data_IF_592220352762
#
_entry.id   IF_592220352762
#
_cell.length_a   1.000
_cell.length_b   1.000
_cell.length_c   1.000
_cell.angle_alpha   90.00
_cell.angle_beta   90.00
_cell.angle_gamma   90.00
#
_symmetry.space_group_name_H-M   'P 1'
#
loop_
_entity.id
_entity.type
_entity.pdbx_description
1 polymer ?
#
# COMPACT_ATOMS: atom_id res chain seq x y z
N UNK A 1 0.71 25.15 -19.85
CA UNK A 1 1.55 23.96 -18.84
C UNK A 1 1.28 22.99 -19.89
N UNK A 2 2.44 21.96 -20.77
CA UNK A 2 2.16 20.70 -21.23
C UNK A 2 1.90 19.28 -20.19
N UNK A 3 1.71 19.74 -18.60
CA UNK A 3 1.09 18.54 -18.06
C UNK A 3 0.05 18.19 -18.37
N UNK A 4 -0.77 17.28 -17.99
CA UNK A 4 -1.98 16.56 -18.23
C UNK A 4 -1.72 15.63 -16.92
N UNK A 5 -3.25 15.53 -16.39
CA UNK A 5 -3.40 14.47 -15.43
C UNK A 5 -4.23 13.29 -16.49
N UNK A 6 -3.75 12.81 -16.38
CA UNK A 6 -4.36 11.00 -17.08
C UNK A 6 -4.72 10.00 -15.96
N UNK A 7 -5.47 9.43 -16.42
CA UNK A 7 -6.09 8.01 -15.63
C UNK A 7 -5.06 6.98 -16.14
N UNK A 8 -4.39 6.14 -14.79
CA UNK A 8 -3.59 5.22 -15.33
C UNK A 8 -4.12 3.62 -16.35
N UNK A 9 -4.00 3.53 -17.03
CA UNK A 9 -5.02 2.35 -18.11
C UNK A 9 -3.99 0.88 -18.10
N UNK A 10 -4.02 -0.09 -19.38
CA UNK A 10 -3.16 -1.08 -19.77
C UNK A 10 -1.96 -0.66 -20.45
N UNK A 11 -2.64 0.59 -21.26
CA UNK A 11 -1.30 1.00 -22.35
C UNK A 11 -0.20 1.65 -21.58
N UNK A 12 -0.21 2.22 -20.14
CA UNK A 12 0.61 3.15 -19.91
C UNK A 12 1.03 2.57 -18.33
N UNK A 13 0.55 1.25 -17.62
CA UNK A 13 0.72 1.20 -16.34
C UNK A 13 2.37 0.65 -16.32
N UNK A 14 2.99 0.14 -17.32
CA UNK A 14 4.82 -0.02 -16.56
C UNK A 14 5.48 1.26 -16.61
N UNK A 15 4.71 2.18 -17.50
CA UNK A 15 5.30 3.49 -17.50
C UNK A 15 5.18 4.22 -16.53
N UNK A 16 4.31 4.02 -16.12
CA UNK A 16 3.31 4.81 -14.34
C UNK A 16 3.99 4.17 -13.23
N UNK A 17 3.91 2.67 -13.50
CA UNK A 17 5.19 1.89 -12.48
C UNK A 17 6.61 1.99 -12.30
N UNK A 18 6.91 2.11 -13.17
CA UNK A 18 8.75 2.62 -13.82
C UNK A 18 8.42 3.93 -13.39
N UNK A 19 7.64 5.37 -13.23
CA UNK A 19 8.06 6.43 -12.94
C UNK A 19 8.00 6.28 -11.06
N UNK A 20 6.72 5.71 -10.46
CA UNK A 20 6.88 5.22 -9.02
C UNK A 20 8.28 5.17 -8.36
N UNK A 21 9.02 4.01 -9.14
CA UNK A 21 10.31 3.37 -8.63
C UNK A 21 11.12 3.93 -9.00
N UNK A 22 10.92 4.63 -10.22
CA UNK A 22 12.28 5.84 -10.14
C UNK A 22 12.80 6.49 -8.45
N UNK A 23 11.08 6.86 -8.29
CA UNK A 23 11.70 8.25 -7.12
C UNK A 23 11.95 7.13 -5.77
N UNK A 24 11.71 5.99 -5.80
CA UNK A 24 11.75 5.32 -4.62
C UNK A 24 12.87 3.95 -4.58
N UNK A 25 13.45 4.20 -5.84
CA UNK A 25 15.09 3.17 -6.16
C UNK A 25 15.08 1.77 -6.63
N UNK A 26 13.84 1.93 -7.05
CA UNK A 26 13.58 0.32 -8.22
C UNK A 26 13.18 0.77 -9.83
N UNK A 27 13.67 -1.05 -10.45
CA UNK A 27 12.60 -0.89 -11.71
C UNK A 27 12.11 -2.32 -11.67
N UNK A 28 10.57 -2.17 -11.21
CA UNK A 28 10.08 -3.80 -11.26
C UNK A 28 10.02 -4.03 -12.83
N UNK A 29 10.52 -5.82 -12.79
CA UNK A 29 10.58 -6.82 -14.25
C UNK A 29 8.49 -6.62 -14.72
N UNK A 30 8.32 -6.94 -15.95
CA UNK A 30 6.49 -6.37 -16.12
C UNK A 30 5.86 -7.51 -15.32
N UNK A 31 6.58 -8.69 -15.01
CA UNK A 31 6.04 -9.70 -14.22
C UNK A 31 5.44 -9.38 -12.89
N UNK A 32 6.16 -8.43 -12.29
CA UNK A 32 6.09 -8.08 -10.92
C UNK A 32 4.72 -7.20 -11.35
N UNK A 33 4.50 -6.12 -12.22
CA UNK A 33 4.14 -5.52 -12.55
C UNK A 33 2.66 -5.51 -12.36
N UNK A 34 2.48 -6.48 -13.32
CA UNK A 34 1.21 -7.65 -13.67
C UNK A 34 0.26 -8.25 -13.04
N UNK A 35 1.69 -8.65 -11.79
CA UNK A 35 1.30 -9.21 -10.70
C UNK A 35 0.36 -8.29 -9.29
N UNK A 36 1.46 -7.48 -9.47
CA UNK A 36 0.72 -5.92 -8.55
C UNK A 36 -0.73 -5.78 -8.95
N UNK A 37 -0.89 -5.22 -9.93
CA UNK A 37 -2.40 -5.06 -10.35
C UNK A 37 -3.24 -5.88 -10.39
N UNK A 38 -2.69 -7.11 -10.99
CA UNK A 38 -3.79 -8.31 -10.32
C UNK A 38 -4.15 -8.30 -9.02
N UNK A 39 -3.07 -8.41 -8.06
CA UNK A 39 -3.12 -8.69 -6.44
C UNK A 39 -3.62 -7.11 -5.68
N UNK A 40 -3.13 -6.21 -5.99
CA UNK A 40 -2.90 -4.86 -5.30
C UNK A 40 -4.03 -4.25 -5.72
N UNK A 41 -4.09 -4.07 -7.28
CA UNK A 41 -5.06 -3.24 -7.39
C UNK A 41 -6.63 -4.11 -7.96
N UNK A 42 -6.59 -5.36 -7.72
CA UNK A 42 -7.57 -5.83 -7.79
C UNK A 42 -7.80 -5.56 -9.37
N UNK A 43 -7.45 -5.69 -10.36
CA UNK A 43 -7.74 -5.21 -11.68
C UNK A 43 -7.27 -6.67 -12.22
N UNK A 44 -7.73 -7.54 -13.00
CA UNK A 44 -7.54 -7.91 -13.99
C UNK A 44 -7.11 -7.93 -15.34
N UNK A 45 -5.29 -7.65 -14.82
CA UNK A 45 -4.49 -7.16 -16.10
C UNK A 45 -5.08 -7.69 -17.78
N UNK A 46 -5.04 -9.07 -17.59
CA UNK A 46 -5.21 -9.76 -18.91
C UNK A 46 -7.07 -9.20 -19.37
N UNK A 47 -7.58 -8.95 -19.02
CA UNK A 47 -9.26 -8.48 -19.15
C UNK A 47 -9.52 -6.81 -18.98
N UNK A 48 -8.11 -6.19 -18.81
CA UNK A 48 -8.62 -4.59 -18.48
C UNK A 48 -8.44 -4.12 -19.49
N UNK A 49 -9.83 -3.16 -20.03
CA UNK A 49 -10.49 -2.62 -21.21
C UNK A 49 -10.75 -1.13 -20.51
N UNK A 50 -10.86 -0.68 -19.58
CA UNK A 50 -10.97 0.77 -18.83
C UNK A 50 -10.17 1.38 -18.25
N UNK A 51 -9.83 2.47 -17.93
CA UNK A 51 -8.50 2.93 -17.32
C UNK A 51 -9.32 2.80 -15.85
N UNK A 52 -8.04 2.87 -14.84
CA UNK A 52 -8.39 3.39 -13.47
C UNK A 52 -9.49 4.48 -13.11
N UNK A 53 -10.05 3.86 -11.90
CA UNK A 53 -10.74 5.40 -11.53
C UNK A 53 -10.01 5.49 -10.18
N UNK A 54 -8.61 5.06 -9.77
CA UNK A 54 -8.28 5.28 -8.51
C UNK A 54 -6.50 5.48 -8.84
N UNK A 55 -5.52 5.36 -10.03
CA UNK A 55 -4.54 5.42 -10.10
C UNK A 55 -4.65 6.57 -11.39
N UNK A 56 -3.54 7.28 -11.08
CA UNK A 56 -3.35 8.63 -11.70
C UNK A 56 -2.26 9.16 -12.38
N UNK A 57 -2.15 9.52 -13.53
CA UNK A 57 -0.54 9.85 -14.00
C UNK A 57 -0.32 11.54 -14.21
N UNK A 58 0.95 12.39 -14.26
CA UNK A 58 1.17 13.58 -15.13
C UNK A 58 2.04 13.18 -16.12
N UNK A 59 0.99 13.54 -17.26
CA UNK A 59 1.80 13.09 -18.88
C UNK A 59 2.28 14.48 -19.30
N UNK A 60 3.36 14.52 -19.85
CA UNK A 60 4.11 16.16 -20.15
C UNK A 60 3.76 15.33 -21.63
N UNK A 61 3.03 16.18 -22.80
CA UNK A 61 3.15 16.33 -24.09
C UNK A 61 4.08 17.02 -24.67
N UNK A 62 5.29 17.53 -23.83
CA UNK A 62 6.62 17.74 -24.91
C UNK A 62 7.01 16.41 -24.92
N UNK A 63 7.69 16.02 -24.36
CA UNK A 63 8.64 14.99 -23.72
C UNK A 63 7.64 13.68 -24.33
N UNK A 64 6.53 13.60 -23.93
CA UNK A 64 5.43 12.22 -24.83
C UNK A 64 6.09 10.95 -23.35
N UNK A 65 6.02 11.30 -22.03
CA UNK A 65 6.59 10.84 -20.98
C UNK A 65 5.56 11.04 -19.76
N UNK A 66 5.56 9.67 -18.85
CA UNK A 66 4.87 10.15 -17.14
C UNK A 66 6.10 10.74 -16.71
N UNK A 67 5.68 12.08 -16.25
CA UNK A 67 7.01 12.67 -15.54
C UNK A 67 6.09 12.77 -13.96
N UNK A 68 4.90 12.50 -13.20
CA UNK A 68 4.55 11.69 -11.95
C UNK A 68 3.35 11.36 -11.96
N UNK A 69 3.51 10.01 -10.88
CA UNK A 69 2.53 8.72 -10.04
C UNK A 69 1.71 9.01 -9.23
N UNK A 70 0.70 8.50 -9.12
CA UNK A 70 -0.12 8.84 -7.95
C UNK A 70 -1.06 7.80 -7.61
N UNK A 71 -1.92 7.32 -6.76
CA UNK A 71 -3.00 7.20 -6.66
C UNK A 71 -4.24 6.75 -5.30
N UNK A 72 -4.83 5.89 -5.37
CA UNK A 72 -5.61 6.16 -4.46
C UNK A 72 -6.40 4.51 -4.01
N UNK A 73 -5.58 3.91 -3.41
CA UNK A 73 -6.05 2.58 -2.73
C UNK A 73 -7.48 2.44 -2.23
N UNK A 74 -8.42 1.48 -2.71
CA UNK A 74 -9.54 1.43 -1.78
C UNK A 74 -9.72 0.70 -0.53
N UNK A 75 -9.90 1.51 0.58
CA UNK A 75 -9.99 0.66 2.08
C UNK A 75 -11.11 1.24 3.32
N UNK A 76 -11.70 0.07 3.85
CA UNK A 76 -12.31 0.64 4.98
C UNK A 76 -11.70 0.08 5.88
N UNK A 77 -11.93 1.59 7.04
CA UNK A 77 -11.00 1.70 8.12
C UNK A 77 -12.09 1.81 9.67
N UNK A 78 -11.32 1.19 10.27
CA UNK A 78 -12.30 1.00 11.49
C UNK A 78 -11.85 2.63 12.22
N UNK A 79 -12.58 3.15 12.68
CA UNK A 79 -12.90 4.32 13.94
C UNK A 79 -13.21 4.34 15.10
N UNK A 80 -12.60 5.28 15.81
CA UNK A 80 -13.16 5.13 17.22
C UNK A 80 -14.87 4.68 17.43
N UNK A 81 -15.56 3.89 18.21
CA UNK A 81 -16.91 3.72 17.57
C UNK A 81 -16.81 2.12 17.17
N UNK A 82 -16.08 1.91 16.97
CA UNK A 82 -15.96 0.38 16.16
C UNK A 82 -16.65 0.48 14.62
N UNK A 83 -16.72 1.66 13.94
CA UNK A 83 -17.84 1.75 12.74
C UNK A 83 -16.84 1.73 11.84
N UNK A 84 -17.02 0.96 10.59
CA UNK A 84 -16.61 0.88 9.55
C UNK A 84 -16.39 2.26 8.36
N UNK A 85 -15.93 3.08 8.12
CA UNK A 85 -15.50 4.03 6.89
C UNK A 85 -14.92 3.61 5.79
N UNK A 86 -15.33 4.20 4.43
CA UNK A 86 -14.50 4.22 3.19
C UNK A 86 -13.73 5.04 3.42
N UNK A 87 -12.07 4.82 3.03
CA UNK A 87 -11.24 5.66 3.02
C UNK A 87 -10.49 5.19 1.50
N UNK A 88 -10.29 6.88 1.28
CA UNK A 88 -9.02 6.93 -0.19
C UNK A 88 -7.57 6.63 0.62
N UNK A 89 -6.65 5.41 0.48
CA UNK A 89 -5.27 5.53 0.93
C UNK A 89 -4.36 6.11 -0.26
N UNK A 90 -4.39 7.39 -0.07
CA UNK A 90 -3.37 7.51 -1.09
C UNK A 90 -1.89 7.36 -1.14
N UNK A 91 -1.29 6.91 -2.12
CA UNK A 91 -0.50 6.10 -2.32
C UNK A 91 0.34 6.51 -3.99
N UNK A 92 1.79 6.08 -4.00
CA UNK A 92 2.24 5.69 -5.27
C UNK A 92 2.55 7.22 -5.76
N UNK A 93 2.09 8.47 -4.84
CA UNK A 93 2.77 9.41 -5.19
C UNK A 93 4.17 9.88 -5.73
N UNK A 94 4.66 10.29 -6.71
CA UNK A 94 5.92 10.77 -6.97
C UNK A 94 5.94 11.99 -8.53
N UNK A 95 7.03 12.71 -8.33
CA UNK A 95 7.18 13.37 -9.36
C UNK A 95 9.14 13.32 -9.99
N UNK A 96 8.90 13.16 -11.45
CA UNK A 96 10.67 12.95 -11.74
C UNK A 96 10.98 14.30 -11.16
N UNK A 97 12.15 13.90 -10.81
CA UNK A 97 13.14 15.00 -10.29
C UNK A 97 13.55 16.34 -11.49
N UNK A 98 13.45 15.68 -12.71
CA UNK A 98 13.21 16.56 -14.00
C UNK A 98 12.21 17.92 -13.75
N UNK A 99 11.21 17.28 -13.05
CA UNK A 99 9.62 17.97 -13.57
C UNK A 99 9.35 18.46 -11.48
N UNK A 100 9.98 18.34 -10.71
CA UNK A 100 9.87 19.02 -9.45
C UNK A 100 9.56 20.76 -9.78
N UNK A 101 9.03 21.37 -8.90
CA UNK A 101 8.48 22.55 -8.48
C UNK A 101 8.01 23.51 -9.73
N UNK A 102 6.90 22.64 -10.49
CA UNK A 102 5.80 22.58 -11.64
C UNK A 102 4.65 22.62 -11.65
N UNK A 103 4.47 22.37 -9.61
CA UNK A 103 3.07 22.49 -9.47
C UNK A 103 2.07 20.85 -9.53
N UNK A 104 2.87 20.20 -10.35
CA UNK A 104 2.22 18.87 -10.80
C UNK A 104 1.71 18.08 -9.61
N UNK A 105 2.43 18.04 -8.47
CA UNK A 105 2.21 17.01 -6.98
C UNK A 105 1.20 18.05 -6.83
N UNK A 106 1.14 18.53 -6.37
CA UNK A 106 -0.11 19.57 -6.12
C UNK A 106 -1.30 19.38 -6.55
N UNK A 107 -1.50 19.37 -8.12
CA UNK A 107 -2.29 19.25 -9.76
C UNK A 107 -3.17 18.09 -8.79
N UNK A 108 -2.01 16.43 -8.62
CA UNK A 108 -2.23 15.49 -8.97
C UNK A 108 -2.88 15.05 -7.21
N UNK A 109 -2.61 16.26 -6.47
CA UNK A 109 -3.86 15.71 -4.87
C UNK A 109 -4.83 15.95 -5.09
N UNK A 110 -5.22 17.09 -5.84
CA UNK A 110 -6.44 18.02 -6.02
C UNK A 110 -7.23 17.08 -6.62
N UNK A 111 -6.49 16.00 -7.64
CA UNK A 111 -7.36 15.48 -8.66
C UNK A 111 -7.85 14.20 -7.86
N UNK A 112 -6.68 13.61 -7.17
CA UNK A 112 -7.07 12.22 -6.12
C UNK A 112 -8.30 12.87 -5.15
N UNK A 113 -8.04 13.76 -4.58
CA UNK A 113 -9.09 14.50 -3.61
C UNK A 113 -10.75 14.45 -4.13
N UNK A 114 -10.43 14.83 -5.22
CA UNK A 114 -11.36 15.23 -6.19
C UNK A 114 -12.48 13.77 -6.30
N UNK A 115 -11.98 13.00 -7.36
CA UNK A 115 -11.87 11.31 -7.21
C UNK A 115 -12.41 10.78 -5.98
N UNK A 116 -11.85 11.23 -4.87
CA UNK A 116 -12.32 10.43 -3.64
C UNK A 116 -13.67 10.76 -2.94
N UNK A 117 -14.45 11.71 -3.46
CA UNK A 117 -15.07 12.93 -2.58
C UNK A 117 -16.47 12.62 -3.84
N UNK A 118 -16.00 12.24 -4.79
CA UNK A 118 -16.93 11.52 -6.48
C UNK A 118 -17.05 10.31 -5.74
N UNK A 119 -16.55 9.50 -5.42
CA UNK A 119 -16.57 8.38 -4.97
C UNK A 119 -17.26 8.01 -3.52
N UNK A 120 -17.57 8.75 -2.95
CA UNK A 120 -17.97 8.90 -1.16
C UNK A 120 -16.87 8.69 -0.72
N UNK A 121 -15.60 8.52 -0.33
CA UNK A 121 -14.60 8.07 0.56
C UNK A 121 -14.54 9.56 1.12
N UNK A 122 -15.35 8.40 2.88
CA UNK A 122 -15.32 10.26 3.96
C UNK A 122 -14.30 10.64 4.45
N UNK A 123 -12.97 9.68 4.30
CA UNK A 123 -11.64 10.11 4.84
C UNK A 123 -10.74 9.65 3.97
N UNK A 124 -9.22 10.16 3.57
CA UNK A 124 -8.47 10.31 2.78
C UNK A 124 -7.33 9.77 3.97
N UNK A 125 -6.10 8.97 4.21
CA UNK A 125 -5.49 8.70 4.52
C UNK A 125 -3.77 8.14 3.82
N UNK A 126 -2.80 7.90 4.58
CA UNK A 126 -2.00 7.56 3.90
C UNK A 126 -0.56 7.70 4.73
N UNK A 127 0.57 7.39 4.20
CA UNK A 127 1.82 7.37 5.24
C UNK A 127 2.71 8.61 4.23
N UNK A 128 3.14 9.27 5.32
CA UNK A 128 3.57 10.29 4.79
C UNK A 128 5.50 9.57 4.87
N UNK A 129 6.01 10.44 3.56
CA UNK A 129 7.31 9.84 3.15
C UNK A 129 7.96 11.30 3.58
N UNK A 130 7.31 12.46 4.29
CA UNK A 130 7.65 13.63 4.45
C UNK A 130 6.92 13.83 5.51
N UNK A 131 7.32 14.75 6.44
CA UNK A 131 6.29 15.14 7.62
C UNK A 131 5.82 16.32 7.64
N UNK A 132 6.44 17.11 6.65
CA UNK A 132 5.47 18.54 6.17
C UNK A 132 4.70 18.59 4.42
N UNK A 133 4.89 17.53 3.98
CA UNK A 133 4.56 17.39 3.28
C UNK A 133 3.16 17.62 2.79
N UNK A 134 2.78 16.85 3.10
CA UNK A 134 1.26 16.49 3.46
C UNK A 134 -0.10 17.43 4.23
N UNK A 135 0.34 18.31 5.27
CA UNK A 135 -0.25 19.15 5.96
C UNK A 135 -0.73 20.21 5.35
N UNK A 136 -0.34 21.01 3.76
CA UNK A 136 -0.81 21.84 3.42
C UNK A 136 -2.13 21.06 2.44
N UNK A 137 -2.06 19.59 2.41
CA UNK A 137 -3.70 19.20 1.94
C UNK A 137 -4.67 18.83 2.69
N UNK A 138 -4.42 18.94 4.35
CA UNK A 138 -5.51 18.65 4.97
C UNK A 138 -5.13 17.60 5.94
N UNK A 139 -3.66 17.26 5.64
CA UNK A 139 -3.62 15.93 6.28
C UNK A 139 -3.01 16.24 7.90
N UNK A 140 -3.39 15.25 8.72
CA UNK A 140 -3.30 15.56 10.28
C UNK A 140 -2.62 14.12 10.77
N UNK A 141 -1.49 14.27 11.78
CA UNK A 141 -1.11 12.86 12.08
C UNK A 141 -2.26 12.40 12.68
N UNK A 142 -2.55 10.94 12.14
CA UNK A 142 -3.97 9.92 13.09
C UNK A 142 -3.34 9.05 13.84
N UNK A 143 -1.92 8.13 13.70
CA UNK A 143 -1.90 7.11 14.30
C UNK A 143 -0.02 7.59 14.09
N UNK A 144 0.69 6.92 15.14
CA UNK A 144 2.07 6.90 15.63
C UNK A 144 2.57 5.14 15.46
N UNK A 145 3.85 5.04 15.27
CA UNK A 145 4.14 3.80 14.98
C UNK A 145 5.83 3.99 16.10
N UNK A 146 6.04 2.97 16.27
CA UNK A 146 7.29 2.82 17.30
C UNK A 146 7.85 1.70 16.83
N UNK A 147 9.19 1.94 16.86
CA UNK A 147 9.95 0.40 16.13
C UNK A 147 10.73 0.04 17.17
N UNK A 148 10.69 -1.00 17.77
CA UNK A 148 12.10 -1.72 19.58
C UNK A 148 12.34 -2.32 18.87
N UNK A 149 13.60 -2.22 19.44
CA UNK A 149 14.77 -3.31 19.29
C UNK A 149 14.93 -3.57 20.61
N UNK A 150 14.12 -5.39 21.16
CA UNK A 150 14.79 -5.86 22.63
C UNK A 150 15.98 -6.84 22.61
N UNK A 151 16.99 -6.35 23.14
CA UNK A 151 18.11 -7.35 23.42
C UNK A 151 17.73 -8.63 23.97
N UNK A 152 17.81 -9.68 23.65
CA UNK A 152 17.40 -11.15 23.97
C UNK A 152 18.41 -11.77 25.02
N UNK A 153 19.56 -10.92 24.45
CA UNK A 153 20.59 -11.48 25.83
C UNK A 153 20.65 -11.16 27.20
N UNK A 154 20.03 -10.12 27.20
CA UNK A 154 19.63 -9.19 28.43
C UNK A 154 18.59 -9.01 29.39
N UNK A 155 17.75 -9.58 27.93
CA UNK A 155 16.05 -9.55 28.66
C UNK A 155 15.85 -11.05 28.98
N UNK A 156 14.26 -10.92 29.95
CA UNK A 156 13.89 -12.51 29.98
C UNK A 156 12.83 -12.44 30.32
N UNK A 157 11.62 -13.18 29.86
CA UNK A 157 10.08 -13.19 29.19
C UNK A 157 9.65 -13.38 30.88
N UNK A 158 8.40 -12.79 31.28
CA UNK A 158 7.78 -12.97 32.13
C UNK A 158 7.29 -14.16 32.36
N UNK A 159 7.10 -14.64 33.72
CA UNK A 159 7.33 -16.09 34.48
C UNK A 159 5.39 -16.21 34.79
N UNK A 160 4.77 -14.85 34.53
CA UNK A 160 3.45 -14.31 34.32
C UNK A 160 2.87 -14.50 33.19
N UNK A 161 3.35 -15.63 32.45
CA UNK A 161 2.77 -15.91 30.97
C UNK A 161 1.69 -16.26 30.96
N UNK A 162 0.52 -16.62 30.11
CA UNK A 162 -0.98 -16.98 29.90
C UNK A 162 -0.57 -18.30 29.85
N UNK A 163 -1.02 -19.25 30.32
CA UNK A 163 -1.03 -20.82 30.23
C UNK A 163 -1.60 -21.16 28.93
N UNK A 164 -0.74 -22.45 28.12
CA UNK A 164 -1.70 -23.20 27.21
C UNK A 164 -1.66 -22.31 25.78
N UNK A 165 -1.07 -20.97 25.66
CA UNK A 165 -0.44 -20.68 24.12
C UNK A 165 0.67 -21.61 23.70
N UNK A 166 0.02 -21.93 22.46
CA UNK A 166 1.00 -22.27 21.75
C UNK A 166 1.52 -21.75 20.28
N UNK A 167 2.63 -21.62 19.94
CA UNK A 167 3.42 -20.62 18.70
C UNK A 167 3.85 -21.74 18.12
N UNK A 168 3.34 -22.00 16.58
CA UNK A 168 3.95 -22.72 15.58
C UNK A 168 4.20 -22.05 14.38
N UNK A 169 5.07 -22.70 13.46
CA UNK A 169 6.11 -22.48 12.29
C UNK A 169 5.11 -22.74 11.18
N UNK A 170 4.66 -21.54 10.56
CA UNK A 170 3.48 -22.28 9.31
C UNK A 170 3.90 -21.82 8.01
N UNK A 171 3.64 -22.78 7.05
CA UNK A 171 3.92 -22.43 4.92
C UNK A 171 3.29 -21.07 4.49
N UNK A 172 3.13 -21.15 3.40
CA UNK A 172 2.21 -19.88 3.16
C UNK A 172 0.97 -20.02 2.69
N UNK A 173 0.68 -21.00 2.32
CA UNK A 173 -0.69 -22.05 1.97
C UNK A 173 -1.46 -21.85 3.09
N UNK A 174 -0.89 -22.31 4.39
CA UNK A 174 -1.60 -22.10 6.07
C UNK A 174 -1.48 -20.62 6.62
N UNK A 175 -0.84 -20.13 6.12
CA UNK A 175 -0.83 -18.53 6.54
C UNK A 175 -2.01 -17.94 5.53
N UNK A 176 -1.86 -18.47 4.15
CA UNK A 176 -2.89 -17.61 3.40
C UNK A 176 -4.38 -18.05 4.00
N UNK A 177 -4.37 -19.25 4.29
CA UNK A 177 -5.65 -19.33 4.92
C UNK A 177 -6.13 -19.29 6.48
N UNK A 178 -5.39 -18.59 7.54
CA UNK A 178 -5.55 -18.57 8.48
C UNK A 178 -5.22 -17.17 8.83
N UNK A 179 -4.50 -16.03 7.97
CA UNK A 179 -3.90 -14.78 8.88
C UNK A 179 -5.00 -14.36 8.93
N UNK A 180 -6.00 -14.05 7.66
CA UNK A 180 -6.41 -13.51 7.19
C UNK A 180 -7.81 -13.33 8.11
N UNK A 181 -8.31 -14.70 8.58
CA UNK A 181 -9.55 -14.62 9.71
C UNK A 181 -9.00 -13.75 11.16
N UNK A 182 -7.76 -14.31 11.51
CA UNK A 182 -7.06 -13.80 12.70
C UNK A 182 -6.81 -12.04 12.64
N UNK A 183 -6.40 -11.73 11.22
CA UNK A 183 -6.43 -10.05 11.10
C UNK A 183 -7.75 -9.68 11.03
N UNK A 184 -9.03 -10.27 10.80
CA UNK A 184 -10.24 -10.18 10.66
C UNK A 184 -10.96 -9.46 12.37
N UNK A 185 -10.67 -10.64 12.96
CA UNK A 185 -10.67 -10.46 14.84
C UNK A 185 -10.13 -9.32 15.13
N UNK A 186 -8.44 -8.81 14.67
CA UNK A 186 -8.05 -7.82 15.05
C UNK A 186 -8.63 -6.45 15.04
N UNK A 187 -8.71 -6.53 13.56
CA UNK A 187 -9.31 -5.01 12.46
C UNK A 187 -10.45 -4.56 13.17
N UNK A 188 -11.34 -5.25 13.32
CA UNK A 188 -12.44 -5.05 14.11
C UNK A 188 -12.53 -4.33 15.15
N UNK A 189 -11.77 -4.51 16.57
CA UNK A 189 -11.32 -4.14 17.63
C UNK A 189 -10.18 -3.20 17.83
N UNK A 190 -9.49 -2.61 16.04
CA UNK A 190 -8.41 -1.58 16.41
C UNK A 190 -8.66 -0.43 15.54
N UNK A 191 -9.02 0.50 16.14
CA UNK A 191 -8.65 1.85 15.61
C UNK A 191 -7.72 2.07 14.64
N UNK A 192 -8.17 2.41 13.48
CA UNK A 192 -6.96 2.95 12.42
C UNK A 192 -6.36 1.93 11.72
N UNK A 193 -7.08 0.23 11.81
CA UNK A 193 -6.98 -0.60 11.04
C UNK A 193 -7.71 -0.63 9.40
N UNK A 194 -6.91 -0.70 8.56
CA UNK A 194 -7.64 -1.12 7.13
C UNK A 194 -8.26 -2.37 6.72
N UNK A 195 -8.56 -2.52 5.99
CA UNK A 195 -9.32 -3.83 5.30
C UNK A 195 -7.76 -4.34 4.55
N UNK A 196 -8.08 -5.59 4.02
CA UNK A 196 -7.42 -6.42 2.67
C UNK A 196 -7.94 -7.17 2.41
N UNK A 197 -7.61 -7.42 1.04
CA UNK A 197 -8.39 -7.94 -0.35
C UNK A 197 -7.51 -9.29 0.21
N UNK A 198 -7.80 -10.32 -0.54
CA UNK A 198 -7.68 -11.47 -0.91
C UNK A 198 -5.83 -11.15 -1.56
N UNK A 199 -6.44 -10.17 -2.57
CA UNK A 199 -5.21 -10.01 -3.68
C UNK A 199 -3.79 -9.50 -3.07
N UNK A 200 -4.44 -8.79 -1.89
CA UNK A 200 -3.13 -8.04 -0.91
C UNK A 200 -2.46 -8.75 -0.15
N UNK A 201 -3.16 -9.81 1.00
CA UNK A 201 -2.67 -11.12 1.27
C UNK A 201 -1.68 -11.52 0.12
N UNK A 202 -1.98 -12.02 -0.77
CA UNK A 202 -1.31 -12.36 -1.85
C UNK A 202 -0.33 -12.00 -2.01
N UNK A 203 -0.11 -10.71 -2.27
CA UNK A 203 0.91 -9.35 -2.62
C UNK A 203 1.95 -9.43 -1.25
N UNK A 204 1.30 -9.55 -0.09
CA UNK A 204 2.31 -9.12 1.51
C UNK A 204 2.76 -10.79 1.86
N UNK A 205 2.40 -11.97 1.28
CA UNK A 205 2.39 -13.42 1.47
C UNK A 205 3.38 -13.70 0.09
N UNK A 206 3.46 -12.71 -0.52
CA UNK A 206 4.54 -13.32 -2.03
C UNK A 206 5.57 -13.59 -1.82
N UNK A 207 6.09 -15.15 -2.03
CA UNK A 207 7.38 -15.58 -2.04
C UNK A 207 8.46 -16.20 -3.48
N UNK A 208 9.13 -16.04 -3.93
CA UNK A 208 9.63 -16.69 -5.05
C UNK A 208 10.53 -17.87 -4.55
N UNK A 209 11.78 -17.85 -6.03
CA UNK A 209 12.20 -19.21 -5.40
C UNK A 209 13.80 -18.61 -4.93
N UNK A 210 13.71 -17.23 -5.00
CA UNK A 210 15.02 -16.05 -3.77
C UNK A 210 14.74 -15.70 -2.73
N UNK A 211 13.20 -15.57 -2.88
CA UNK A 211 13.08 -15.11 -1.14
C UNK A 211 12.42 -16.25 -0.57
N UNK A 212 12.16 -17.53 -0.86
CA UNK A 212 11.24 -18.36 -0.12
C UNK A 212 12.17 -18.43 1.24
N UNK A 213 13.66 -18.62 0.93
CA UNK A 213 14.35 -19.32 2.57
C UNK A 213 15.05 -17.68 2.66
N UNK A 214 14.75 -16.48 3.11
CA UNK A 214 15.32 -15.52 3.14
C UNK A 214 15.05 -15.44 4.41
N UNK A 215 15.64 -15.94 5.53
CA UNK A 215 16.30 -15.23 6.97
C UNK A 215 16.20 -13.59 7.48
N UNK A 216 16.63 -13.03 6.56
CA UNK A 216 16.41 -11.48 6.82
C UNK A 216 14.88 -11.03 7.27
N UNK A 217 13.97 -11.25 7.08
CA UNK A 217 12.74 -10.77 7.58
C UNK A 217 11.89 -10.05 6.11
N UNK A 218 11.33 -10.83 5.83
CA UNK A 218 9.83 -10.63 4.86
C UNK A 218 9.35 -12.14 4.09
N UNK A 219 10.28 -13.10 3.71
CA UNK A 219 9.80 -14.49 4.33
C UNK A 219 11.09 -15.31 4.15
N UNK A 220 11.24 -16.00 5.48
CA UNK A 220 12.53 -16.58 5.84
C UNK A 220 11.70 -17.89 7.31
N UNK A 221 11.41 -18.16 6.31
CA UNK A 221 10.25 -19.84 6.88
C UNK A 221 8.91 -19.76 7.76
N UNK A 222 9.44 -18.37 8.85
CA UNK A 222 7.82 -18.52 9.46
C UNK A 222 6.99 -17.12 10.27
N UNK A 223 5.81 -17.44 9.38
CA UNK A 223 4.43 -16.74 9.85
C UNK A 223 4.61 -17.24 11.37
N UNK A 224 4.06 -16.67 12.31
CA UNK A 224 3.47 -16.83 13.56
C UNK A 224 2.47 -16.65 13.73
N UNK A 225 1.76 -17.83 14.28
CA UNK A 225 -0.01 -17.06 14.87
C UNK A 225 0.23 -17.81 16.42
N UNK A 226 -1.02 -17.39 17.19
CA UNK A 226 -0.79 -17.75 18.83
C UNK A 226 -2.38 -18.54 18.66
N UNK A 227 -2.40 -20.11 18.96
CA UNK A 227 -3.45 -20.98 18.68
C UNK A 227 -4.28 -20.72 20.51
#
# INVERSE_FOLDING_TARGET
MTIKIIPVEKSNIFEWRSSVRTVFGDIPSKEVVIRMVNERFMIDYDNWNKPSDRLIAAFDTESEQIVGSGGADKYTITVPGGENIKMAGIAYMGTLPTHKRRGIFSSMMKTLHQQARDRGDAVAGLWASQSLLYSRFGYGLATMREDWVIDTHNTSLSTDSPKGISVRLVDKNKALSEIPEIYEIFRKCQNGATDRTQGYWNYLLYEDEQTKFNKSGRSGFFFCYCL
#
